data_IF_279302143052
#
_entry.id   IF_279302143052
#
_cell.length_a   1.000
_cell.length_b   1.000
_cell.length_c   1.000
_cell.angle_alpha   90.00
_cell.angle_beta   90.00
_cell.angle_gamma   90.00
#
_symmetry.space_group_name_H-M   'P 1'
#
loop_
_entity.id
_entity.type
_entity.pdbx_description
1 polymer ?
#
# COMPACT_ATOMS: atom_id res chain seq x y z
N UNK A 1 15.64 8.42 -11.88
CA UNK A 1 14.90 8.80 -11.05
C UNK A 1 15.26 7.96 -9.36
N UNK A 2 15.37 8.32 -8.56
CA UNK A 2 15.39 7.20 -7.10
C UNK A 2 14.37 6.90 -7.10
N UNK A 3 14.12 5.30 -6.60
CA UNK A 3 12.71 4.39 -6.42
C UNK A 3 11.82 5.30 -5.70
N UNK A 4 12.59 6.67 -4.39
CA UNK A 4 11.87 6.94 -3.69
C UNK A 4 10.56 8.18 -4.68
N UNK A 5 11.66 8.74 -5.52
CA UNK A 5 10.99 9.39 -6.32
C UNK A 5 9.87 9.03 -6.93
N UNK A 6 9.86 8.13 -7.55
CA UNK A 6 9.19 7.84 -8.64
C UNK A 6 7.59 7.13 -7.82
N UNK A 7 7.98 6.36 -6.22
CA UNK A 7 6.52 6.04 -5.51
C UNK A 7 5.82 7.58 -4.83
N UNK A 8 6.69 8.63 -4.45
CA UNK A 8 6.63 9.70 -4.35
C UNK A 8 5.56 10.33 -5.15
N UNK A 9 5.85 10.57 -6.06
CA UNK A 9 5.10 10.79 -7.54
C UNK A 9 3.98 10.33 -7.41
N UNK A 10 3.99 9.04 -7.48
CA UNK A 10 2.92 7.88 -7.92
C UNK A 10 1.69 7.98 -6.58
N UNK A 11 2.05 7.49 -5.60
CA UNK A 11 1.21 7.71 -4.49
C UNK A 11 0.33 9.21 -4.27
N UNK A 12 1.59 9.99 -4.85
CA UNK A 12 0.82 11.86 -4.71
C UNK A 12 -0.41 11.88 -5.29
N UNK A 13 -0.75 11.19 -6.05
CA UNK A 13 -1.94 10.62 -7.32
C UNK A 13 -3.18 10.47 -6.10
N UNK A 14 -3.11 9.79 -5.16
CA UNK A 14 -3.74 9.30 -4.50
C UNK A 14 -4.41 9.75 -2.88
N UNK A 15 -3.40 10.42 -3.12
CA UNK A 15 -2.85 11.18 -1.31
C UNK A 15 -4.22 11.94 -1.57
N UNK A 16 -4.87 12.93 -2.94
CA UNK A 16 -5.64 13.67 -3.07
C UNK A 16 -7.35 13.47 -2.83
N UNK A 17 -7.42 12.31 -3.02
CA UNK A 17 -8.50 11.07 -2.74
C UNK A 17 -8.73 10.38 -1.12
N UNK A 18 -7.80 10.54 -0.31
CA UNK A 18 -7.67 10.07 0.80
C UNK A 18 -8.04 10.99 1.81
N UNK A 19 -9.57 11.08 2.15
CA UNK A 19 -9.76 11.53 2.91
C UNK A 19 -9.12 11.25 4.93
N UNK A 20 -9.75 12.38 5.51
CA UNK A 20 -9.79 11.62 6.98
C UNK A 20 -10.45 11.09 7.68
N UNK A 21 -10.91 9.86 7.08
CA UNK A 21 -12.33 8.86 7.28
C UNK A 21 -11.76 8.29 8.59
N UNK A 22 -12.50 7.62 9.48
CA UNK A 22 -12.00 6.83 10.43
C UNK A 22 -11.62 5.36 10.14
N UNK A 23 -12.02 5.05 9.30
CA UNK A 23 -11.54 3.73 8.36
C UNK A 23 -10.17 4.01 7.59
N UNK A 24 -9.97 5.19 6.97
CA UNK A 24 -8.52 5.81 6.46
C UNK A 24 -7.30 5.45 7.39
N UNK A 25 -7.81 6.41 8.52
CA UNK A 25 -7.12 6.59 10.07
C UNK A 25 -6.46 4.69 10.45
N UNK A 26 -7.66 3.60 10.54
CA UNK A 26 -7.40 2.91 11.00
C UNK A 26 -6.53 2.06 10.00
N UNK A 27 -6.79 2.31 8.64
CA UNK A 27 -5.61 1.46 7.61
C UNK A 27 -4.23 2.31 7.92
N UNK A 28 -3.89 3.77 7.99
CA UNK A 28 -2.87 4.29 8.23
C UNK A 28 -1.89 3.79 9.35
N UNK A 29 -2.89 3.44 10.61
CA UNK A 29 -2.62 2.57 12.03
C UNK A 29 -1.89 1.41 11.29
N UNK A 30 -2.77 0.67 10.52
CA UNK A 30 -2.40 -1.18 10.55
C UNK A 30 -1.26 -0.98 9.77
N UNK A 31 -1.28 0.02 8.56
CA UNK A 31 -0.07 0.00 7.56
C UNK A 31 1.67 0.58 8.06
N UNK A 32 1.15 1.40 9.26
CA UNK A 32 2.76 2.47 9.41
C UNK A 32 2.77 3.36 8.60
N UNK A 33 2.10 3.89 7.52
CA UNK A 33 2.19 4.52 5.89
C UNK A 33 1.38 4.99 5.86
N UNK A 34 1.09 6.37 5.64
CA UNK A 34 -0.07 7.20 4.91
C UNK A 34 -0.17 6.88 3.44
N UNK A 35 1.29 6.87 2.80
CA UNK A 35 1.28 6.70 1.02
C UNK A 35 1.00 5.60 0.69
N UNK A 36 0.98 4.10 1.57
CA UNK A 36 1.14 2.79 1.04
C UNK A 36 -1.03 2.67 1.85
N UNK A 37 -1.06 3.10 2.15
CA UNK A 37 -2.15 3.06 2.93
C UNK A 37 -2.83 4.07 2.10
N UNK A 38 -2.80 4.79 1.38
CA UNK A 38 -3.80 5.72 0.35
C UNK A 38 -3.82 4.69 -1.16
N UNK A 39 -2.83 4.16 -1.25
CA UNK A 39 -2.10 3.58 -2.31
C UNK A 39 -3.22 2.38 -2.58
N UNK A 40 -3.27 1.44 -1.46
CA UNK A 40 -4.32 0.11 -0.79
C UNK A 40 -5.83 0.38 -1.03
N UNK A 41 -6.14 1.54 -0.52
CA UNK A 41 -7.37 1.94 -0.40
C UNK A 41 -8.34 2.37 -1.97
N UNK A 42 -7.28 2.60 -2.83
CA UNK A 42 -7.63 3.04 -4.45
C UNK A 42 -7.67 1.95 -4.84
N UNK A 43 -6.90 1.31 -4.64
CA UNK A 43 -6.33 -0.10 -5.64
C UNK A 43 -7.76 -0.91 -5.30
N UNK A 44 -8.13 -1.65 -3.62
CA UNK A 44 -8.59 -2.50 -3.40
C UNK A 44 -9.65 -1.80 -2.40
N UNK A 45 -10.60 -0.76 -2.22
CA UNK A 45 -11.82 0.40 -2.03
C UNK A 45 -11.89 -0.43 -0.68
N UNK A 46 -13.52 -1.11 -0.68
CA UNK A 46 -13.83 -1.96 0.90
C UNK A 46 -13.10 -3.40 0.65
N UNK A 47 -12.72 -3.93 -0.09
CA UNK A 47 -12.19 -5.60 0.19
C UNK A 47 -10.79 -5.54 0.67
N UNK A 48 -10.04 -4.28 0.81
CA UNK A 48 -8.03 -3.77 1.09
C UNK A 48 -7.98 -4.92 2.21
N UNK A 49 -8.88 -4.88 3.27
CA UNK A 49 -8.62 -5.49 4.63
C UNK A 49 -8.86 -7.16 4.49
N UNK A 50 -9.12 -8.10 3.03
CA UNK A 50 -8.77 -8.96 2.47
C UNK A 50 -8.11 -9.32 1.87
N UNK A 51 -7.37 -8.45 0.92
CA UNK A 51 -6.38 -8.59 0.15
C UNK A 51 -5.05 -8.10 0.94
N UNK A 52 -5.07 -7.63 2.16
CA UNK A 52 -4.12 -7.01 2.88
C UNK A 52 -3.69 -8.81 3.84
N UNK A 53 -4.44 -9.62 3.99
CA UNK A 53 -4.29 -10.97 5.11
C UNK A 53 -4.64 -11.92 3.68
N UNK A 54 -4.60 -11.75 2.25
CA UNK A 54 -3.96 -12.67 1.20
C UNK A 54 -2.98 -12.70 0.99
N UNK A 55 -2.34 -14.07 1.05
CA UNK A 55 -1.36 -14.68 0.03
C UNK A 55 -1.55 -13.62 -1.40
N UNK A 56 -0.49 -13.54 -1.81
CA UNK A 56 -0.17 -12.62 -3.37
C UNK A 56 1.11 -13.17 -4.16
N UNK A 57 0.98 -13.64 -5.23
CA UNK A 57 2.17 -14.34 -5.63
C UNK A 57 2.81 -13.26 -6.23
N UNK A 58 3.36 -12.47 -6.80
CA UNK A 58 3.95 -10.90 -6.90
C UNK A 58 4.75 -10.70 -5.75
N UNK A 59 4.31 -10.97 -4.35
CA UNK A 59 4.67 -11.16 -2.95
C UNK A 59 5.25 -12.37 -2.49
N UNK A 60 6.24 -12.85 -3.85
CA UNK A 60 6.52 -14.45 -3.24
C UNK A 60 5.90 -15.10 -2.55
N UNK A 61 4.44 -15.15 -2.74
CA UNK A 61 3.30 -16.06 -1.72
C UNK A 61 3.40 -15.41 -0.76
N UNK A 62 4.08 -14.38 -0.07
CA UNK A 62 3.68 -13.85 1.19
C UNK A 62 2.22 -12.75 1.11
N UNK A 63 1.48 -12.72 2.49
CA UNK A 63 0.63 -11.19 2.66
C UNK A 63 1.39 -10.05 2.84
N UNK A 64 0.32 -9.11 2.07
CA UNK A 64 0.92 -7.34 1.97
C UNK A 64 1.18 -6.92 3.16
N UNK A 65 0.42 -7.50 4.44
CA UNK A 65 0.81 -7.40 5.78
C UNK A 65 2.25 -8.31 6.23
N UNK A 66 2.62 -9.29 5.26
CA UNK A 66 3.83 -9.65 6.27
C UNK A 66 5.00 -8.52 5.92
N UNK A 67 5.05 -8.40 4.46
CA UNK A 67 5.97 -7.44 3.69
C UNK A 67 6.14 -6.27 4.52
N UNK A 68 4.82 -5.62 5.22
CA UNK A 68 5.15 -4.23 6.43
C UNK A 68 5.83 -4.46 7.22
N UNK A 69 6.26 -5.94 8.16
CA UNK A 69 7.18 -5.75 8.54
C UNK A 69 8.22 -5.82 8.52
N UNK A 70 8.95 -5.27 7.42
CA UNK A 70 10.40 -4.89 7.31
C UNK A 70 10.58 -3.86 6.41
N UNK A 71 11.77 -3.10 5.85
CA UNK A 71 12.15 -2.35 4.83
C UNK A 71 12.01 -2.71 3.62
N UNK A 72 12.85 -3.68 3.39
CA UNK A 72 12.51 -4.90 1.90
C UNK A 72 10.97 -5.09 1.72
N UNK A 73 10.53 -5.85 2.69
CA UNK A 73 9.28 -6.14 1.77
C UNK A 73 8.13 -5.10 2.02
N UNK A 74 8.60 -3.59 2.63
CA UNK A 74 7.33 -2.51 2.01
C UNK A 74 8.37 -2.09 0.49
N UNK A 75 9.56 -1.74 0.46
CA UNK A 75 9.83 -1.90 -0.86
C UNK A 75 9.10 -2.86 -1.80
N UNK A 76 9.43 -3.84 -1.82
CA UNK A 76 8.82 -4.71 -2.66
C UNK A 76 6.83 -4.72 -3.10
N UNK A 77 6.26 -4.30 -1.67
CA UNK A 77 4.76 -4.15 -1.76
C UNK A 77 4.99 -2.51 -2.59
N UNK A 78 5.50 -1.74 -2.27
CA UNK A 78 5.26 -0.39 -3.59
C UNK A 78 5.88 -0.52 -4.92
N UNK A 79 6.84 -1.41 -5.14
CA UNK A 79 7.41 -2.03 -6.18
C UNK A 79 5.62 -2.35 -6.96
N UNK A 80 5.24 -3.53 -6.03
CA UNK A 80 3.99 -3.91 -7.00
C UNK A 80 2.74 -3.35 -6.58
N UNK A 81 2.51 -2.26 -5.87
CA UNK A 81 1.24 -1.77 -6.50
C UNK A 81 1.46 -0.37 -7.11
N UNK A 82 3.20 -0.43 -7.73
CA UNK A 82 2.97 0.87 -9.05
C UNK A 82 2.65 0.07 -9.74
N UNK A 83 2.80 -1.33 -9.93
CA UNK A 83 3.02 -2.18 -11.67
C UNK A 83 0.95 -2.41 -11.66
N UNK A 84 0.72 -2.17 -10.43
CA UNK A 84 -1.00 -2.22 -10.31
C UNK A 84 -1.94 -1.55 -11.70
N UNK A 85 -2.49 -1.41 -12.43
CA UNK A 85 -2.94 -0.50 -13.58
C UNK A 85 -4.30 -1.24 -13.37
#
# INVERSE_FOLDING_TARGET
MSDNQAWANYAGLFLDEFDDTKENRELIDYVGDKEIAAVIKYHFRATYKNWLTSKVDALDGKTPSECLKSERGRSQLKEILMRMH
#
